data_IF_082328127182
#
_entry.id   IF_082328127182
#
_cell.length_a   1.000
_cell.length_b   1.000
_cell.length_c   1.000
_cell.angle_alpha   90.00
_cell.angle_beta   90.00
_cell.angle_gamma   90.00
#
_symmetry.space_group_name_H-M   'P 1'
#
loop_
_entity.id
_entity.type
_entity.pdbx_description
1 polymer ?
#
# COMPACT_ATOMS: atom_id res chain seq x y z
N UNK A 1 -4.05 12.80 -20.45
CA UNK A 1 -4.27 13.15 -19.02
C UNK A 1 -3.24 12.79 -18.18
N UNK A 2 -2.35 13.62 -17.41
CA UNK A 2 -1.46 12.89 -16.60
C UNK A 2 -2.22 12.69 -15.16
N UNK A 3 -1.84 11.36 -15.32
CA UNK A 3 -2.10 10.79 -13.60
C UNK A 3 -1.22 11.91 -12.45
N UNK A 4 -2.46 12.28 -11.94
CA UNK A 4 -1.65 13.36 -11.10
C UNK A 4 -0.66 12.88 -9.91
N UNK A 5 0.64 13.94 -9.56
CA UNK A 5 1.94 13.11 -8.82
C UNK A 5 1.68 12.19 -7.64
N UNK A 6 2.42 11.49 -7.45
CA UNK A 6 2.58 10.80 -6.48
C UNK A 6 2.79 11.04 -5.47
N UNK A 7 1.97 11.08 -4.24
CA UNK A 7 1.56 11.82 -3.15
C UNK A 7 2.49 10.70 -1.57
N UNK A 8 2.67 9.60 -2.04
CA UNK A 8 2.65 8.36 -1.61
C UNK A 8 3.43 7.33 -2.04
N UNK A 9 4.76 6.63 -2.06
CA UNK A 9 5.32 5.60 -2.51
C UNK A 9 5.12 4.33 -1.22
N UNK A 10 4.97 3.35 -1.47
CA UNK A 10 4.82 2.29 -0.83
C UNK A 10 5.80 0.73 -1.90
N UNK A 11 7.10 0.61 -1.23
CA UNK A 11 7.55 -0.27 -2.39
C UNK A 11 8.27 -1.70 -1.35
N UNK A 12 8.04 -2.54 -1.48
CA UNK A 12 8.20 -3.88 -1.07
C UNK A 12 8.24 -3.94 0.29
N UNK A 13 6.72 -3.71 0.95
CA UNK A 13 7.13 -3.44 2.48
C UNK A 13 6.24 -5.05 2.60
N UNK A 14 7.19 -5.56 4.21
CA UNK A 14 6.32 -7.00 4.46
C UNK A 14 6.33 -6.43 6.18
N UNK A 15 5.07 -7.31 7.13
CA UNK A 15 5.21 -7.06 7.87
C UNK A 15 5.05 -8.68 8.74
N UNK A 16 5.40 -9.26 9.72
CA UNK A 16 5.47 -10.24 10.14
C UNK A 16 5.36 -9.96 12.10
N UNK A 17 4.22 -10.81 12.44
CA UNK A 17 4.05 -10.53 14.01
C UNK A 17 4.30 -11.99 14.53
N UNK A 18 5.25 -12.16 15.20
CA UNK A 18 5.71 -13.48 15.53
C UNK A 18 6.19 -14.63 14.29
N UNK A 19 5.49 -15.62 14.56
CA UNK A 19 5.63 -16.35 13.02
C UNK A 19 4.61 -16.05 11.84
N UNK A 20 4.06 -15.34 12.16
CA UNK A 20 2.96 -15.11 10.95
C UNK A 20 3.52 -14.06 9.87
N UNK A 21 3.31 -14.15 8.65
CA UNK A 21 3.77 -13.25 7.84
C UNK A 21 2.20 -12.32 7.53
N UNK A 22 1.95 -11.41 8.07
CA UNK A 22 0.87 -10.57 8.05
C UNK A 22 0.80 -9.50 6.64
N UNK A 23 1.62 -9.30 6.14
CA UNK A 23 1.91 -7.92 4.89
C UNK A 23 3.09 -9.13 4.38
N UNK A 24 3.49 -9.07 2.93
CA UNK A 24 4.35 -9.82 2.36
C UNK A 24 4.81 -8.76 0.65
N UNK A 25 5.78 -8.56 0.48
CA UNK A 25 6.10 -7.71 -0.83
C UNK A 25 4.80 -7.13 -1.12
N UNK A 26 4.46 -5.90 -0.38
CA UNK A 26 3.57 -5.40 -1.27
C UNK A 26 4.09 -3.67 -1.79
N UNK A 27 3.56 -3.63 -2.74
CA UNK A 27 3.75 -2.28 -3.54
C UNK A 27 2.86 -1.63 -4.05
N UNK A 28 2.63 -0.04 -4.19
CA UNK A 28 1.92 0.83 -4.38
C UNK A 28 1.52 2.48 -4.19
N UNK A 29 1.36 2.79 -5.04
CA UNK A 29 1.15 4.49 -5.14
C UNK A 29 -0.19 4.86 -4.59
N UNK A 30 0.06 6.26 -4.06
CA UNK A 30 -1.30 7.02 -4.33
C UNK A 30 -0.87 8.55 -4.38
N UNK A 31 -2.01 8.77 -5.30
CA UNK A 31 -1.50 10.09 -5.78
C UNK A 31 -2.28 11.05 -5.52
N UNK A 32 -2.21 12.32 -6.10
CA UNK A 32 -3.02 13.44 -5.61
C UNK A 32 -4.49 13.39 -6.31
N UNK A 33 -5.57 13.94 -5.25
CA UNK A 33 -6.97 13.75 -5.73
C UNK A 33 -7.15 11.86 -5.38
N UNK A 34 -6.90 11.04 -5.21
CA UNK A 34 -6.88 9.28 -5.23
C UNK A 34 -7.26 9.32 -3.86
N UNK A 35 -8.16 8.81 -3.78
CA UNK A 35 -9.00 8.21 -2.43
C UNK A 35 -8.86 6.53 -2.53
N UNK A 36 -8.24 5.84 -1.53
CA UNK A 36 -7.79 4.73 -2.00
C UNK A 36 -8.02 4.16 0.13
N UNK A 37 -8.61 3.06 -0.15
CA UNK A 37 -9.16 1.63 0.69
C UNK A 37 -8.19 0.60 1.03
N UNK A 38 -7.91 0.33 2.01
CA UNK A 38 -7.22 -1.34 2.31
C UNK A 38 -8.53 -1.88 3.02
N UNK A 39 -8.98 -3.33 2.63
CA UNK A 39 -9.55 -3.93 3.54
C UNK A 39 -9.19 -5.70 3.70
N UNK A 40 -9.78 -5.82 4.53
CA UNK A 40 -9.20 -7.21 5.10
C UNK A 40 -10.25 -7.89 5.68
N UNK A 41 -10.01 -9.09 6.11
CA UNK A 41 -10.76 -9.96 7.42
C UNK A 41 -10.50 -9.34 8.26
N UNK A 42 -11.86 -9.88 9.57
CA UNK A 42 -11.53 -9.41 11.02
C UNK A 42 -10.62 -10.45 11.50
#
# INVERSE_FOLDING_TARGET
MAKGDVLLKVDNVSLSFGGVKAITNISFDVRKGEIRAIIGPN
#
